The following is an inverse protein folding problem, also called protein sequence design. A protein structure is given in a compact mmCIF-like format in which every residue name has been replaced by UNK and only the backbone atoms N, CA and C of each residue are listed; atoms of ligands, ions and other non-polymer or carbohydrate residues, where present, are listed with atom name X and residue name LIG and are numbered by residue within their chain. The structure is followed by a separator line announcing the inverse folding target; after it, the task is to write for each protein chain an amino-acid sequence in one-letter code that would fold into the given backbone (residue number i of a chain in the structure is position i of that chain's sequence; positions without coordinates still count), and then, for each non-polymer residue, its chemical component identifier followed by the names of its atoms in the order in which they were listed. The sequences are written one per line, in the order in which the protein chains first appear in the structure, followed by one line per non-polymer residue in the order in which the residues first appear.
data_IF_875090916545
#
_entry.id   IF_875090916545
#
_cell.length_a   1.000
_cell.length_b   1.000
_cell.length_c   1.000
_cell.angle_alpha   90.00
_cell.angle_beta   90.00
_cell.angle_gamma   90.00
#
_symmetry.space_group_name_H-M   'P 1'
#
loop_
_entity.id
_entity.type
_entity.pdbx_description
1 polymer ?
#
# COMPACT_ATOMS: atom_id res chain seq x y z
N UNK A 1 -16.83 -4.16 -14.36
CA UNK A 1 -15.95 -4.67 -13.32
C UNK A 1 -14.80 -4.51 -13.97
N UNK A 2 -14.24 -3.61 -13.02
CA UNK A 2 -12.57 -3.35 -13.39
C UNK A 2 -11.94 -4.36 -12.33
N UNK A 3 -10.29 -5.37 -12.72
CA UNK A 3 -9.54 -5.87 -11.90
C UNK A 3 -8.52 -5.18 -11.27
N UNK A 4 -8.26 -4.85 -9.82
CA UNK A 4 -7.83 -3.51 -9.09
C UNK A 4 -6.82 -4.47 -8.52
N UNK A 5 -5.18 -4.04 -8.07
CA UNK A 5 -4.75 -4.02 -7.19
C UNK A 5 -4.20 -3.02 -6.29
N UNK A 6 -4.53 -3.37 -5.13
CA UNK A 6 -4.71 -2.41 -4.43
C UNK A 6 -3.80 -2.87 -3.18
N UNK A 7 -2.61 -1.93 -2.71
CA UNK A 7 -1.85 -1.89 -1.29
C UNK A 7 -2.54 -1.50 -0.21
N UNK A 8 -1.79 -2.86 0.95
CA UNK A 8 -2.47 -2.46 2.10
C UNK A 8 -0.98 -2.36 3.14
N UNK A 9 -1.24 -1.42 4.08
CA UNK A 9 0.09 -1.52 5.15
C UNK A 9 -0.12 -2.18 6.28
N UNK A 10 0.13 -3.26 6.59
CA UNK A 10 0.33 -3.42 7.55
C UNK A 10 0.86 -3.33 8.63
N UNK A 11 0.38 -2.57 10.19
CA UNK A 11 1.28 -2.10 11.29
C UNK A 11 2.29 -3.16 11.92
N UNK A 12 3.48 -2.46 11.60
CA UNK A 12 4.22 -3.63 12.02
C UNK A 12 4.44 -3.59 13.60
N UNK A 13 4.36 -4.89 13.77
CA UNK A 13 4.54 -5.44 15.38
C UNK A 13 5.50 -5.71 16.41
N UNK A 14 6.64 -5.18 15.65
CA UNK A 14 8.22 -5.25 16.30
C UNK A 14 8.92 -4.17 15.91
N UNK A 15 9.23 -3.95 15.07
CA UNK A 15 10.24 -3.04 14.49
C UNK A 15 9.86 -1.13 14.02
N UNK A 16 10.12 -0.50 14.58
CA UNK A 16 10.16 0.71 14.40
C UNK A 16 10.43 1.34 12.95
N UNK A 17 10.88 0.44 12.20
CA UNK A 17 12.20 0.80 10.72
C UNK A 17 11.58 0.28 9.57
N UNK A 18 10.61 -1.28 9.60
CA UNK A 18 10.32 -2.12 8.63
C UNK A 18 8.59 -1.83 8.48
N UNK A 19 8.53 -2.03 7.01
CA UNK A 19 7.00 -1.89 6.84
C UNK A 19 6.27 -3.27 6.30
N UNK A 20 5.48 -3.71 6.15
CA UNK A 20 4.87 -5.12 5.44
C UNK A 20 3.96 -4.02 4.61
N UNK A 21 4.33 -4.11 3.38
CA UNK A 21 3.12 -3.98 2.31
C UNK A 21 2.82 -5.30 1.97
N UNK A 22 1.28 -5.27 1.46
CA UNK A 22 0.56 -6.45 1.34
C UNK A 22 -0.32 -6.03 -0.38
N UNK A 23 -0.26 -6.32 -1.13
CA UNK A 23 -1.16 -6.06 -2.19
C UNK A 23 -1.96 -7.31 -2.32
N UNK A 24 -3.29 -6.69 -2.31
CA UNK A 24 -4.98 -7.26 -2.41
C UNK A 24 -5.08 -6.99 -4.20
N UNK A 25 -6.16 -8.27 -4.35
CA UNK A 25 -6.59 -8.09 -5.55
C UNK A 25 -8.06 -8.16 -5.48
N UNK A 26 -8.87 -7.37 -6.20
CA UNK A 26 -10.48 -7.54 -6.13
C UNK A 26 -10.93 -6.79 -7.57
N UNK A 27 -12.18 -7.05 -7.12
CA UNK A 27 -13.16 -6.27 -8.82
C UNK A 27 -13.97 -5.71 -7.99
N UNK A 28 -13.99 -4.70 -9.06
CA UNK A 28 -15.03 -3.21 -8.58
C UNK A 28 -15.50 -2.58 -9.48
N UNK A 29 -16.62 -1.41 -9.53
CA UNK A 29 -17.22 -0.39 -10.21
C UNK A 29 -16.42 0.88 -10.79
N UNK A 30 -15.75 1.43 -9.64
CA UNK A 30 -14.47 2.55 -10.06
C UNK A 30 -13.38 2.41 -8.49
N UNK A 31 -12.79 3.04 -8.32
CA UNK A 31 -11.17 3.11 -7.69
C UNK A 31 -11.59 2.60 -6.04
N UNK A 32 -12.26 3.97 -5.85
CA UNK A 32 -12.90 4.05 -4.40
C UNK A 32 -13.72 2.92 -3.69
N UNK A 33 -14.61 2.31 -4.85
CA UNK A 33 -15.23 1.04 -4.63
C UNK A 33 -14.25 -0.03 -4.51
N UNK A 34 -12.86 0.10 -5.00
CA UNK A 34 -11.94 -1.19 -4.78
C UNK A 34 -11.32 -0.72 -3.31
N UNK A 35 -10.92 0.65 -3.05
CA UNK A 35 -10.24 0.83 -1.92
C UNK A 35 -11.27 0.41 -0.84
N UNK A 36 -13.13 0.68 -0.75
CA UNK A 36 -13.85 0.37 0.36
C UNK A 36 -13.89 -1.29 0.62
N UNK A 37 -14.05 -2.17 -0.76
CA UNK A 37 -13.85 -3.59 -0.84
C UNK A 37 -12.72 -3.95 0.13
N UNK A 38 -11.71 -3.44 -0.19
CA UNK A 38 -10.49 -4.05 0.07
C UNK A 38 -10.73 -3.43 1.89
N UNK A 39 -10.77 -2.26 2.00
CA UNK A 39 -10.65 -1.91 3.53
C UNK A 39 -11.27 -2.62 4.35
N UNK A 40 -12.99 -2.37 3.95
CA UNK A 40 -13.59 -3.43 4.93
C UNK A 40 -13.51 -4.66 5.02
N UNK A 41 -12.13 -5.66 4.29
CA UNK A 41 -12.12 -6.63 5.01
C UNK A 41 -10.36 -6.80 5.47
N UNK A 42 -10.24 -5.88 5.41
CA UNK A 42 -8.89 -5.43 6.22
C UNK A 42 -8.91 -5.39 8.23
N UNK A 43 -8.25 -6.05 8.73
CA UNK A 43 -7.91 -5.77 10.52
C UNK A 43 -8.07 -4.42 11.07
N UNK A 44 -8.36 -3.99 12.08
CA UNK A 44 -8.45 -2.93 12.79
C UNK A 44 -6.50 -2.38 12.39
N UNK A 45 -6.67 -1.25 12.75
CA UNK A 45 -4.95 -0.81 12.81
C UNK A 45 -4.12 -1.44 11.23
N UNK A 46 -4.64 -1.87 10.52
CA UNK A 46 -4.50 -1.87 9.14
C UNK A 46 -4.41 -0.60 8.21
N UNK A 47 -3.90 0.14 7.09
CA UNK A 47 -4.17 0.72 6.47
C UNK A 47 -4.37 0.83 4.69
N UNK A 48 -5.21 0.51 4.75
CA UNK A 48 -5.53 0.91 2.79
C UNK A 48 -4.55 2.07 2.41
N UNK A 49 -3.39 1.91 1.50
CA UNK A 49 -2.61 2.91 0.94
C UNK A 49 -3.19 3.46 -0.65
N UNK A 50 -3.51 2.99 -1.29
CA UNK A 50 -3.73 3.46 -2.83
C UNK A 50 -3.59 2.11 -3.62
N UNK A 51 -4.41 2.58 -5.07
CA UNK A 51 -4.45 1.72 -5.91
C UNK A 51 -3.13 1.47 -6.69
N UNK A 52 -2.47 0.28 -7.19
CA UNK A 52 -1.17 0.48 -7.68
C UNK A 52 -1.50 0.34 -9.03
N UNK A 53 -2.69 -0.45 -9.25
CA UNK A 53 -2.97 -0.49 -10.95
C UNK A 53 -4.01 -1.66 -11.02
N UNK A 54 -4.31 -2.03 -12.50
CA UNK A 54 -4.86 -2.52 -12.76
C UNK A 54 -4.41 -4.18 -12.67
N UNK A 55 -5.38 -5.44 -12.56
CA UNK A 55 -4.45 -7.23 -13.08
C UNK A 55 -4.63 -6.88 -14.28
N UNK A 56 -3.59 -7.91 -14.89
CA UNK A 56 -3.20 -8.39 -16.29
C UNK A 56 -4.23 -9.51 -16.46
N UNK A 57 -4.67 -9.95 -17.52
CA UNK A 57 -5.38 -10.64 -18.14
C UNK A 57 -5.00 -11.98 -17.15
N UNK A 58 -3.63 -12.25 -17.37
CA UNK A 58 -3.14 -13.53 -16.90
C UNK A 58 -2.97 -13.75 -15.24
N UNK A 59 -3.52 -12.52 -14.90
CA UNK A 59 -3.76 -12.66 -12.84
C UNK A 59 -4.91 -12.99 -12.86
N UNK A 60 -5.71 -12.30 -13.90
CA UNK A 60 -7.71 -12.18 -13.93
C UNK A 60 -7.78 -13.82 -13.99
N UNK A 61 -7.44 -14.35 -14.90
CA UNK A 61 -7.85 -15.78 -15.47
C UNK A 61 -6.99 -16.75 -14.16
N UNK A 62 -5.91 -16.48 -13.68
CA UNK A 62 -5.76 -17.34 -12.69
C UNK A 62 -6.12 -17.16 -11.23
N UNK A 63 -6.35 -16.08 -10.93
CA UNK A 63 -6.93 -15.60 -9.90
C UNK A 63 -8.41 -15.89 -10.07
N UNK A 64 -9.27 -15.99 -10.67
CA UNK A 64 -11.01 -15.90 -11.07
C UNK A 64 -11.47 -15.98 -9.69
N UNK A 65 -11.31 -14.75 -9.28
CA UNK A 65 -11.80 -14.42 -8.13
C UNK A 65 -13.43 -14.26 -8.52
N UNK A 66 -14.12 -13.84 -7.39
CA UNK A 66 -15.56 -13.86 -7.14
C UNK A 66 -16.02 -12.52 -7.08
N UNK A 67 -17.26 -12.39 -7.48
CA UNK A 67 -17.75 -10.89 -6.96
C UNK A 67 -17.62 -10.54 -5.33
N UNK A 68 -17.08 -9.32 -5.70
CA UNK A 68 -16.87 -8.79 -3.79
C UNK A 68 -15.79 -9.57 -3.35
N UNK A 69 -14.90 -10.53 -4.16
CA UNK A 69 -14.15 -11.26 -3.31
C UNK A 69 -12.60 -10.47 -3.84
N UNK A 70 -11.98 -10.22 -2.12
CA UNK A 70 -10.52 -9.82 -2.03
C UNK A 70 -9.28 -11.14 -1.59
N UNK A 71 -8.74 -11.13 -2.49
CA UNK A 71 -7.40 -11.81 -2.04
C UNK A 71 -6.09 -11.85 -2.10
N UNK A 72 -5.00 -11.83 -1.72
CA UNK A 72 -3.93 -11.75 -1.70
C UNK A 72 -2.96 -11.95 -2.37
N UNK A 73 -2.22 -11.62 -3.30
CA UNK A 73 -1.58 -11.41 -4.40
C UNK A 73 0.32 -11.55 -4.21
N UNK A 74 0.77 -10.70 -3.34
CA UNK A 74 1.53 -10.59 -2.77
C UNK A 74 2.14 -9.64 -1.27
N UNK A 75 3.15 -10.02 -0.97
CA UNK A 75 3.84 -9.62 0.58
C UNK A 75 5.13 -9.31 0.40
N UNK A 76 5.59 -8.14 0.74
CA UNK A 76 6.74 -7.67 0.98
C UNK A 76 7.00 -6.77 1.71
N UNK A 77 8.07 -6.83 2.55
CA UNK A 77 8.47 -5.84 3.60
C UNK A 77 9.41 -4.61 2.67
N UNK A 78 9.23 -3.07 3.42
CA UNK A 78 10.13 -2.26 2.76
C UNK A 78 10.72 -2.24 4.05
N UNK A 79 12.09 -1.53 4.26
CA UNK A 79 12.95 -0.94 4.96
C UNK A 79 13.21 0.26 4.90
N UNK A 80 13.27 1.13 5.79
CA UNK A 80 13.34 2.60 5.65
C UNK A 80 12.74 3.59 4.28
N UNK A 81 11.62 3.35 4.54
CA UNK A 81 10.36 4.44 3.46
C UNK A 81 10.45 5.81 4.96
N UNK A 82 11.26 6.25 4.90
CA UNK A 82 10.91 7.67 5.32
C UNK A 82 9.40 7.93 5.51
N UNK A 83 8.52 7.68 6.46
CA UNK A 83 7.29 8.53 6.53
C UNK A 83 7.18 9.93 6.20
N UNK A 84 6.63 10.48 5.00
CA UNK A 84 6.30 11.97 5.09
C UNK A 84 6.61 13.16 6.28
N UNK A 85 6.74 12.40 7.27
CA UNK A 85 6.98 13.11 8.87
C UNK A 85 8.10 13.27 8.82
N UNK A 86 8.90 12.33 8.24
CA UNK A 86 10.49 12.66 8.79
C UNK A 86 11.38 13.88 7.24
N UNK A 87 10.50 13.59 6.42
CA UNK A 87 11.30 14.62 5.50
C UNK A 87 11.19 16.10 5.83
N UNK A 88 10.66 16.54 7.02
CA UNK A 88 10.33 18.13 6.74
C UNK A 88 12.03 17.79 7.93
N UNK A 89 12.48 16.97 8.25
CA UNK A 89 13.32 17.22 9.08
C UNK A 89 15.08 17.34 7.95
N UNK A 90 15.15 16.57 6.77
CA UNK A 90 16.14 16.85 5.74
C UNK A 90 16.55 18.30 5.09
N UNK A 91 15.59 18.82 5.23
CA UNK A 91 16.15 20.32 4.07
C UNK A 91 16.76 21.15 4.86
N UNK A 92 17.21 21.44 6.38
CA UNK A 92 17.91 22.39 7.38
C UNK A 92 19.57 22.18 7.43
N UNK A 93 19.90 21.43 6.65
CA UNK A 93 21.27 21.26 6.68
C UNK A 93 22.33 21.43 5.68
N UNK A 94 22.38 22.82 5.05
CA UNK A 94 22.84 23.24 4.29
C UNK A 94 23.27 25.00 4.69
N UNK A 95 24.13 25.09 5.70
CA UNK A 95 24.66 26.71 6.16
C UNK A 95 26.15 26.70 6.18
N UNK A 96 27.09 26.75 5.52
CA UNK A 96 28.74 26.77 5.62
C UNK A 96 28.84 28.13 6.53
N UNK A 97 29.27 28.34 7.47
CA UNK A 97 29.18 28.98 8.50
C UNK A 97 31.00 29.98 7.53
N UNK A 98 30.39 31.39 7.45
CA UNK A 98 31.33 31.82 7.58
C UNK A 98 31.92 32.53 8.75
N UNK A 99 33.12 32.14 8.74
CA UNK A 99 33.64 33.01 10.29
C UNK A 99 34.87 33.70 9.51
N UNK A 100 34.86 34.81 10.23
CA UNK A 100 36.08 35.81 9.76
C UNK A 100 37.80 35.63 9.29
#
# INVERSE_FOLDING_TARGET
MIPYRVSVLAPDANDQRSHEVKLYATYAETDDDALHTVSDMMPDGWRVDRIVGLLSRVEVERLRLSHGEVREVSSFTIGGLFLPEDAEHASNSDKPSMTH
#
